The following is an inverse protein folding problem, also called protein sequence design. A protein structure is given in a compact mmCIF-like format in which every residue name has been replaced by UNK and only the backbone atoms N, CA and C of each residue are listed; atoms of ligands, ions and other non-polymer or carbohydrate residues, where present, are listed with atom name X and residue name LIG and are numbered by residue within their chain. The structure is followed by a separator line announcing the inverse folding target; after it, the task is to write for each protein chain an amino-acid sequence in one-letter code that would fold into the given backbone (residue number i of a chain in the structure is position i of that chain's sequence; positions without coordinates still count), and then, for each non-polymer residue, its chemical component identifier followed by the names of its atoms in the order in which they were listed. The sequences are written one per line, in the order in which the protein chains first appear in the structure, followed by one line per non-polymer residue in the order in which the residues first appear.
data_IF_815418153492
#
_entry.id   IF_815418153492
#
_cell.length_a   1.000
_cell.length_b   1.000
_cell.length_c   1.000
_cell.angle_alpha   90.00
_cell.angle_beta   90.00
_cell.angle_gamma   90.00
#
_symmetry.space_group_name_H-M   'P 1'
#
loop_
_entity.id
_entity.type
_entity.pdbx_description
1 polymer ?
#
# COMPACT_ATOMS: atom_id res chain seq x y z
N UNK A 1 42.97 -39.47 111.30
CA UNK A 1 42.19 -38.96 111.21
C UNK A 1 41.94 -38.18 110.32
N UNK A 2 42.88 -37.30 109.65
CA UNK A 2 43.20 -36.41 108.61
C UNK A 2 43.01 -37.60 106.71
N UNK A 3 43.65 -38.38 106.87
CA UNK A 3 43.15 -39.56 105.71
C UNK A 3 42.08 -39.32 105.13
N UNK A 4 41.36 -40.32 106.21
CA UNK A 4 39.76 -40.61 105.94
C UNK A 4 38.78 -39.61 105.92
N UNK A 5 39.06 -38.29 105.52
CA UNK A 5 38.57 -37.41 105.68
C UNK A 5 38.62 -37.02 104.43
N UNK A 6 39.80 -36.99 103.98
CA UNK A 6 40.60 -36.65 102.50
C UNK A 6 39.36 -37.72 101.70
N UNK A 7 39.44 -38.80 101.87
CA UNK A 7 39.26 -39.79 101.09
C UNK A 7 37.52 -39.80 100.97
N UNK A 8 37.19 -39.28 101.76
CA UNK A 8 35.40 -39.57 101.75
C UNK A 8 35.30 -37.81 101.10
N UNK A 9 35.73 -37.23 101.61
CA UNK A 9 36.02 -35.90 100.39
C UNK A 9 36.43 -36.07 98.72
N UNK A 10 36.97 -36.71 98.60
CA UNK A 10 37.71 -37.03 97.38
C UNK A 10 35.99 -37.76 96.78
N UNK A 11 35.70 -39.16 97.21
CA UNK A 11 34.79 -40.10 96.85
C UNK A 11 33.60 -38.86 96.58
N UNK A 12 33.14 -37.78 97.49
CA UNK A 12 32.12 -36.47 97.14
C UNK A 12 32.54 -36.26 95.78
N UNK A 13 33.50 -35.68 96.01
CA UNK A 13 33.54 -34.95 94.65
C UNK A 13 33.87 -35.86 93.18
N UNK A 14 34.38 -36.91 93.47
CA UNK A 14 34.29 -37.88 92.17
C UNK A 14 32.32 -38.02 91.84
N UNK A 15 32.01 -38.51 92.76
CA UNK A 15 30.63 -38.06 92.83
C UNK A 15 29.95 -37.35 91.85
N UNK A 16 30.22 -36.29 92.52
CA UNK A 16 29.60 -34.83 91.49
C UNK A 16 30.49 -34.64 90.13
N UNK A 17 31.71 -34.79 90.06
CA UNK A 17 31.95 -35.03 88.44
C UNK A 17 31.30 -35.56 87.74
N UNK A 18 30.98 -36.88 88.55
CA UNK A 18 30.12 -38.08 87.77
C UNK A 18 28.79 -37.71 87.07
N UNK A 19 27.86 -37.37 88.02
CA UNK A 19 26.83 -36.79 87.69
C UNK A 19 26.90 -35.57 86.83
N UNK A 20 27.82 -34.44 86.64
CA UNK A 20 27.85 -33.38 85.85
C UNK A 20 28.16 -33.96 84.75
N UNK A 21 29.04 -35.03 84.36
CA UNK A 21 29.92 -35.75 83.05
C UNK A 21 28.36 -36.51 82.80
N UNK A 22 27.67 -36.81 83.06
CA UNK A 22 26.10 -37.71 82.69
C UNK A 22 25.32 -36.72 82.21
N UNK A 23 25.31 -35.24 82.93
CA UNK A 23 24.40 -34.32 82.43
C UNK A 23 24.85 -33.37 81.41
N UNK A 24 26.41 -33.08 81.48
CA UNK A 24 26.73 -32.85 79.95
C UNK A 24 26.53 -33.78 78.79
N UNK A 25 26.85 -34.91 79.28
CA UNK A 25 26.65 -36.19 77.87
C UNK A 25 24.87 -35.92 77.21
N UNK A 26 24.28 -36.07 78.26
CA UNK A 26 22.69 -35.85 77.69
C UNK A 26 22.23 -34.74 77.04
N UNK A 27 23.06 -33.90 77.26
CA UNK A 27 23.53 -32.52 76.47
C UNK A 27 23.73 -32.56 75.20
N UNK A 28 24.72 -32.84 75.23
CA UNK A 28 25.30 -33.43 73.83
C UNK A 28 24.64 -34.01 73.09
N UNK A 29 24.30 -35.23 73.77
CA UNK A 29 23.79 -36.16 72.97
C UNK A 29 22.15 -35.52 72.32
N UNK A 30 21.29 -34.72 73.20
CA UNK A 30 20.37 -33.89 72.54
C UNK A 30 20.60 -32.25 71.47
N UNK A 31 22.21 -32.23 71.75
CA UNK A 31 22.62 -31.06 70.75
C UNK A 31 22.60 -32.10 69.24
N UNK A 32 23.47 -33.01 69.63
CA UNK A 32 23.77 -34.26 68.15
C UNK A 32 22.20 -34.51 67.68
N UNK A 33 21.14 -34.27 68.18
CA UNK A 33 19.86 -35.15 67.80
C UNK A 33 19.53 -33.82 66.86
N UNK A 34 19.80 -32.65 67.22
CA UNK A 34 18.84 -31.13 66.87
C UNK A 34 20.14 -30.41 65.89
N UNK A 35 21.33 -30.73 65.39
CA UNK A 35 22.21 -30.97 64.54
C UNK A 35 21.77 -31.83 63.32
N UNK A 36 21.62 -33.16 63.62
CA UNK A 36 21.05 -33.94 62.12
C UNK A 36 19.62 -33.44 61.84
N UNK A 37 18.97 -33.06 62.93
CA UNK A 37 17.62 -32.31 62.33
C UNK A 37 17.91 -31.02 61.38
N UNK A 38 18.57 -30.24 61.87
CA UNK A 38 18.79 -29.17 61.01
C UNK A 38 19.81 -29.37 59.73
N UNK A 39 20.28 -30.30 59.57
CA UNK A 39 21.30 -31.09 58.70
C UNK A 39 20.26 -31.37 57.48
N UNK A 40 19.65 -32.14 57.82
CA UNK A 40 18.34 -33.04 56.67
C UNK A 40 17.29 -31.86 56.32
N UNK A 41 16.89 -30.41 57.77
CA UNK A 41 16.53 -29.66 56.31
C UNK A 41 17.19 -28.64 55.22
N UNK A 42 18.20 -28.42 55.80
CA UNK A 42 19.32 -27.80 55.15
C UNK A 42 19.11 -28.67 53.59
N UNK A 43 19.44 -29.64 53.80
CA UNK A 43 19.88 -30.36 52.71
C UNK A 43 18.44 -30.65 51.76
N UNK A 44 17.29 -30.81 52.18
CA UNK A 44 16.00 -30.60 51.61
C UNK A 44 15.32 -29.39 51.38
N UNK A 45 16.33 -28.37 51.44
CA UNK A 45 15.97 -26.88 51.26
C UNK A 45 16.93 -26.62 50.17
N UNK A 46 18.17 -27.52 50.04
CA UNK A 46 18.90 -27.28 48.89
C UNK A 46 18.81 -27.67 47.76
N UNK A 47 17.81 -29.06 47.88
CA UNK A 47 18.05 -29.53 46.87
C UNK A 47 16.78 -29.21 46.07
N UNK A 48 15.35 -28.44 47.19
CA UNK A 48 14.55 -27.77 46.50
C UNK A 48 14.44 -26.32 45.68
N UNK A 49 15.78 -25.39 46.17
CA UNK A 49 16.09 -24.81 45.42
C UNK A 49 17.32 -24.82 43.73
N UNK A 50 17.56 -25.82 44.10
CA UNK A 50 18.48 -26.31 43.04
C UNK A 50 17.81 -26.79 41.72
N UNK A 51 16.10 -27.52 42.58
CA UNK A 51 15.38 -27.77 41.76
C UNK A 51 14.63 -26.04 40.73
N UNK A 52 14.36 -25.19 41.72
CA UNK A 52 13.53 -23.80 41.31
C UNK A 52 14.58 -23.27 40.33
N UNK A 53 16.05 -23.49 40.81
CA UNK A 53 16.95 -22.84 39.83
C UNK A 53 17.03 -23.45 37.96
N UNK A 54 16.85 -24.80 38.34
CA UNK A 54 16.73 -25.29 37.02
C UNK A 54 15.24 -25.03 36.22
N UNK A 55 14.48 -24.78 36.94
CA UNK A 55 13.09 -24.19 36.21
C UNK A 55 13.24 -22.79 35.55
N UNK A 56 14.07 -22.12 36.68
CA UNK A 56 14.25 -20.53 36.38
C UNK A 56 14.72 -20.57 34.89
N UNK A 57 16.25 -21.48 34.55
CA UNK A 57 16.95 -21.38 33.48
C UNK A 57 16.08 -21.74 32.24
N UNK A 58 14.90 -22.78 32.55
CA UNK A 58 14.61 -23.57 31.45
C UNK A 58 13.37 -22.16 30.83
N UNK A 59 13.24 -21.69 32.04
CA UNK A 59 12.08 -20.73 31.64
C UNK A 59 12.39 -19.46 31.20
N UNK A 60 13.75 -19.08 31.46
CA UNK A 60 14.26 -17.57 30.45
C UNK A 60 14.70 -18.24 28.94
N UNK A 61 15.21 -19.38 29.27
CA UNK A 61 15.81 -20.05 27.74
C UNK A 61 14.34 -19.98 26.94
N UNK A 62 13.25 -20.32 27.57
CA UNK A 62 11.78 -20.46 26.22
C UNK A 62 12.01 -18.80 26.58
N UNK A 63 11.70 -17.77 27.01
CA UNK A 63 11.01 -16.73 27.00
C UNK A 63 12.34 -16.01 26.26
N UNK A 64 13.20 -16.24 26.14
CA UNK A 64 14.40 -15.32 25.08
C UNK A 64 14.05 -15.77 24.01
N UNK A 65 13.96 -17.39 23.44
CA UNK A 65 13.29 -17.58 22.22
C UNK A 65 11.90 -17.27 21.52
N UNK A 66 11.16 -17.02 22.82
CA UNK A 66 9.75 -16.26 22.46
C UNK A 66 9.94 -14.96 22.26
N UNK A 67 10.69 -13.95 22.61
CA UNK A 67 10.87 -12.88 22.32
C UNK A 67 11.67 -12.57 21.14
N UNK A 68 12.96 -13.72 20.81
CA UNK A 68 13.28 -13.34 19.28
C UNK A 68 12.27 -14.12 18.08
N UNK A 69 11.58 -14.59 18.44
CA UNK A 69 10.59 -15.33 17.25
C UNK A 69 9.72 -14.17 17.32
N UNK A 70 8.82 -13.72 18.26
CA UNK A 70 8.17 -12.15 17.95
C UNK A 70 8.89 -10.97 17.46
N UNK A 71 10.10 -10.70 17.72
CA UNK A 71 11.27 -9.84 17.38
C UNK A 71 10.91 -10.15 15.71
N UNK A 72 10.91 -11.56 14.98
CA UNK A 72 11.68 -11.92 13.44
C UNK A 72 9.82 -11.64 13.12
N UNK A 73 8.81 -12.09 13.84
CA UNK A 73 7.66 -11.87 13.43
C UNK A 73 7.08 -10.30 12.79
N UNK A 74 7.62 -9.14 14.28
CA UNK A 74 7.71 -7.67 13.93
C UNK A 74 7.70 -7.51 12.87
N UNK A 75 9.62 -7.88 12.78
CA UNK A 75 9.86 -7.13 11.34
C UNK A 75 9.40 -7.71 9.96
N UNK A 76 9.11 -8.96 10.02
CA UNK A 76 8.27 -9.67 9.06
C UNK A 76 7.08 -8.59 8.79
N UNK A 77 6.09 -8.30 9.78
CA UNK A 77 5.15 -7.94 9.41
C UNK A 77 5.28 -6.45 8.99
N UNK A 78 6.46 -5.34 9.37
CA UNK A 78 6.12 -4.62 9.20
C UNK A 78 7.13 -4.16 7.80
N UNK A 79 7.58 -4.92 7.02
CA UNK A 79 8.16 -5.42 5.68
C UNK A 79 6.89 -5.56 5.15
N UNK A 80 5.92 -6.72 5.32
CA UNK A 80 4.95 -6.59 4.49
C UNK A 80 4.10 -5.59 4.16
N UNK A 81 3.78 -5.08 5.69
CA UNK A 81 2.61 -3.54 5.37
C UNK A 81 3.78 -2.78 4.61
N UNK A 82 4.98 -2.20 4.47
CA UNK A 82 5.89 -1.31 4.10
C UNK A 82 5.55 -1.96 2.74
N UNK A 83 5.96 -2.96 2.07
CA UNK A 83 5.06 -4.09 0.45
C UNK A 83 3.75 -2.84 0.31
N UNK A 84 2.78 -3.65 0.88
CA UNK A 84 1.41 -2.90 0.65
C UNK A 84 1.34 -1.80 0.23
N UNK A 85 1.81 -0.97 1.46
CA UNK A 85 1.43 0.69 1.08
C UNK A 85 2.37 0.97 0.09
N UNK A 86 3.06 0.82 -1.04
CA UNK A 86 3.71 0.83 -1.71
C UNK A 86 3.18 0.58 -3.14
N UNK A 87 2.53 -1.05 -3.60
CA UNK A 87 1.36 -1.23 -4.18
C UNK A 87 0.38 -0.51 -4.22
N UNK A 88 -0.07 -0.21 -2.94
CA UNK A 88 -1.36 0.76 -2.94
C UNK A 88 -1.41 2.03 -3.43
N UNK A 89 0.05 2.72 -3.63
CA UNK A 89 0.06 3.93 -3.93
C UNK A 89 0.70 3.74 -5.48
N UNK A 90 1.22 2.32 -5.66
CA UNK A 90 0.98 2.39 -7.53
C UNK A 90 -0.16 2.13 -8.36
N UNK A 91 -1.19 1.26 -7.66
CA UNK A 91 -2.57 1.18 -7.85
C UNK A 91 -3.12 2.42 -8.40
N UNK A 92 -3.31 3.30 -7.12
CA UNK A 92 -4.42 4.41 -7.12
C UNK A 92 -3.28 5.36 -8.40
N UNK A 93 -2.08 5.11 -8.51
CA UNK A 93 -1.36 5.98 -9.73
C UNK A 93 -1.91 5.70 -10.85
N UNK A 94 -1.96 4.30 -11.53
CA UNK A 94 -2.12 3.26 -12.54
C UNK A 94 -3.34 3.74 -12.60
N UNK A 95 -4.62 4.07 -11.81
CA UNK A 95 -5.83 4.19 -11.96
C UNK A 95 -6.00 5.73 -12.53
N UNK A 96 -5.84 6.54 -11.83
CA UNK A 96 -5.13 8.00 -11.97
C UNK A 96 -5.00 8.21 -13.64
N UNK A 97 -3.81 7.38 -13.68
CA UNK A 97 -3.07 7.35 -15.48
C UNK A 97 -4.43 6.96 -16.13
N UNK A 98 -5.07 5.91 -15.74
CA UNK A 98 -5.87 5.28 -17.18
C UNK A 98 -7.09 6.27 -16.69
N UNK A 99 -7.41 7.05 -15.63
CA UNK A 99 -8.74 8.04 -15.64
C UNK A 99 -8.15 9.02 -16.32
N UNK A 100 -6.76 9.65 -16.70
CA UNK A 100 -6.40 10.92 -16.94
C UNK A 100 -6.36 10.23 -18.86
N UNK A 101 -5.72 9.07 -19.26
CA UNK A 101 -5.86 8.82 -20.69
C UNK A 101 -7.27 8.46 -21.27
N UNK A 102 -8.45 8.10 -20.71
CA UNK A 102 -9.94 7.90 -20.96
C UNK A 102 -10.20 9.36 -20.48
N UNK A 103 -9.86 10.37 -20.43
CA UNK A 103 -10.48 11.48 -20.20
C UNK A 103 -9.90 12.33 -21.61
N UNK A 104 -8.68 12.20 -21.55
CA UNK A 104 -7.91 12.66 -22.83
C UNK A 104 -8.15 12.30 -24.25
N UNK A 105 -8.15 10.67 -23.97
CA UNK A 105 -9.07 10.20 -25.43
C UNK A 105 -10.61 10.95 -25.74
N UNK A 106 -11.22 11.17 -24.80
CA UNK A 106 -12.64 11.23 -25.09
C UNK A 106 -12.62 13.17 -25.49
N UNK A 107 -11.99 13.95 -24.43
CA UNK A 107 -11.52 15.31 -24.65
C UNK A 107 -10.70 15.40 -26.40
N UNK A 108 -9.98 14.48 -26.73
CA UNK A 108 -9.83 14.42 -28.43
C UNK A 108 -10.73 14.12 -29.72
N UNK A 109 -11.42 12.98 -28.62
CA UNK A 109 -12.67 13.02 -29.93
C UNK A 109 -13.46 13.66 -29.97
N UNK A 110 -13.92 14.64 -29.01
CA UNK A 110 -14.50 15.74 -28.75
C UNK A 110 -14.37 16.99 -29.68
N UNK A 111 -12.82 17.12 -29.80
CA UNK A 111 -11.89 18.06 -30.32
C UNK A 111 -12.09 17.71 -32.20
N UNK A 112 -11.86 16.82 -31.81
CA UNK A 112 -11.83 16.36 -33.60
C UNK A 112 -13.07 16.23 -34.77
N UNK A 113 -14.16 16.12 -33.79
CA UNK A 113 -15.77 16.26 -34.47
C UNK A 113 -15.94 17.59 -34.97
N UNK A 114 -15.99 18.74 -34.26
CA UNK A 114 -15.74 19.98 -34.75
C UNK A 114 -14.94 20.41 -36.20
N UNK A 115 -13.51 19.63 -35.85
CA UNK A 115 -12.34 20.38 -36.59
C UNK A 115 -12.88 19.30 -38.62
N UNK A 116 -13.51 18.43 -38.17
CA UNK A 116 -13.61 17.33 -39.24
C UNK A 116 -14.71 18.48 -40.16
N UNK A 117 -16.27 18.54 -39.79
CA UNK A 117 -17.13 19.43 -39.67
C UNK A 117 -16.54 20.69 -40.15
N UNK A 118 -15.45 21.56 -39.81
CA UNK A 118 -15.19 22.72 -40.56
C UNK A 118 -14.14 22.56 -41.50
N UNK A 119 -13.92 21.64 -41.51
CA UNK A 119 -12.89 20.91 -42.64
C UNK A 119 -13.65 19.95 -44.21
N UNK A 120 -14.33 19.56 -43.62
CA UNK A 120 -15.05 18.81 -44.56
C UNK A 120 -16.23 20.18 -45.49
N UNK A 121 -16.69 21.02 -44.53
CA UNK A 121 -17.50 22.33 -44.98
C UNK A 121 -16.65 23.25 -45.99
N UNK A 122 -15.44 23.43 -45.62
CA UNK A 122 -14.65 24.54 -45.97
C UNK A 122 -13.83 23.53 -47.77
N UNK A 123 -13.67 22.65 -47.86
CA UNK A 123 -13.58 21.80 -49.15
C UNK A 123 -14.53 21.68 -49.80
N UNK A 124 -15.61 22.02 -48.94
CA UNK A 124 -16.97 21.88 -50.17
C UNK A 124 -17.15 23.13 -50.85
N UNK A 125 -16.87 24.41 -50.12
CA UNK A 125 -16.56 26.01 -50.15
C UNK A 125 -16.02 25.68 -51.47
N UNK A 126 -14.54 25.35 -51.36
CA UNK A 126 -13.63 25.84 -52.26
C UNK A 126 -14.24 24.93 -53.46
N UNK A 127 -14.51 24.01 -53.88
CA UNK A 127 -14.87 23.13 -54.86
C UNK A 127 -16.06 23.64 -55.24
N UNK A 128 -17.19 24.57 -54.59
CA UNK A 128 -18.36 25.10 -54.87
C UNK A 128 -17.94 26.37 -55.71
N UNK A 129 -16.75 26.98 -55.05
CA UNK A 129 -16.15 28.42 -55.98
C UNK A 129 -15.58 28.05 -56.74
N UNK A 130 -14.86 26.88 -57.33
CA UNK A 130 -14.51 26.86 -58.29
C UNK A 130 -15.65 26.29 -59.91
N UNK A 131 -16.77 25.56 -59.15
CA UNK A 131 -17.22 25.83 -59.83
C UNK A 131 -18.08 26.90 -60.23
N UNK A 132 -18.22 28.25 -59.68
CA UNK A 132 -19.02 28.99 -59.80
C UNK A 132 -18.11 29.91 -60.74
N UNK A 133 -16.72 30.01 -60.10
CA UNK A 133 -15.93 30.94 -60.91
C UNK A 133 -16.37 30.62 -62.61
N UNK A 134 -16.48 28.89 -62.71
CA UNK A 134 -16.00 27.85 -63.98
C UNK A 134 -17.72 29.28 -64.96
N UNK A 135 -18.52 28.82 -64.42
CA UNK A 135 -19.67 29.38 -64.55
C UNK A 135 -19.63 30.70 -65.05
N UNK A 136 -18.85 31.64 -64.37
CA UNK A 136 -18.67 33.14 -64.37
C UNK A 136 -17.98 33.31 -65.60
N UNK A 137 -16.38 31.88 -66.22
CA UNK A 137 -16.06 32.38 -67.04
C UNK A 137 -16.84 32.16 -68.17
N UNK A 138 -17.44 31.27 -68.50
CA UNK A 138 -18.45 30.51 -69.01
C UNK A 138 -19.66 31.45 -69.94
N UNK A 139 -19.69 32.23 -68.80
CA UNK A 139 -20.82 33.99 -69.34
C UNK A 139 -19.94 34.86 -70.22
N UNK A 140 -18.81 34.95 -69.48
CA UNK A 140 -18.01 36.18 -70.27
C UNK A 140 -17.22 35.81 -71.53
N UNK A 141 -17.56 34.45 -71.75
CA UNK A 141 -17.24 34.31 -73.34
C UNK A 141 -18.51 34.85 -74.35
N UNK A 142 -19.34 34.41 -73.39
CA UNK A 142 -20.64 35.26 -74.79
C UNK A 142 -19.67 36.99 -75.49
N UNK A 143 -20.28 36.47 -77.12
CA UNK A 143 -19.93 37.15 -78.11
C UNK A 143 -20.99 37.68 -78.56
N UNK A 144 -20.93 38.80 -79.68
CA UNK A 144 -22.26 38.93 -80.33
C UNK A 144 -21.80 37.74 -81.45
N UNK A 145 -22.89 36.84 -81.84
CA UNK A 145 -22.79 35.86 -82.79
C UNK A 145 -22.91 34.09 -82.47
N UNK A 146 -21.81 33.94 -80.80
CA UNK A 146 -22.08 32.90 -80.21
C UNK A 146 -23.07 32.61 -79.28
N UNK A 147 -24.17 33.63 -78.61
CA UNK A 147 -24.67 33.55 -77.45
C UNK A 147 -25.28 32.32 -77.49
N UNK A 148 -26.67 32.15 -78.33
CA UNK A 148 -27.49 31.10 -78.30
C UNK A 148 -26.62 29.57 -77.93
N UNK A 149 -25.36 29.35 -78.30
CA UNK A 149 -24.50 28.22 -78.58
C UNK A 149 -23.90 27.92 -76.84
N UNK A 150 -23.18 29.11 -76.62
CA UNK A 150 -22.59 29.06 -74.84
C UNK A 150 -23.64 28.87 -74.05
N UNK A 151 -24.92 29.79 -73.98
CA UNK A 151 -25.91 29.75 -73.00
C UNK A 151 -26.39 28.18 -73.34
N UNK A 152 -26.39 27.41 -73.95
CA UNK A 152 -26.78 25.97 -74.26
C UNK A 152 -25.86 25.27 -72.73
N UNK A 153 -24.43 25.39 -73.70
CA UNK A 153 -23.36 24.59 -72.59
C UNK A 153 -23.20 25.10 -71.46
N UNK A 154 -23.52 26.29 -71.21
CA UNK A 154 -23.46 27.28 -69.18
C UNK A 154 -24.75 26.29 -69.34
N UNK A 155 -26.36 25.67 -69.42
CA UNK A 155 -27.15 25.15 -68.81
C UNK A 155 -26.60 23.47 -68.93
N UNK A 156 -25.67 23.11 -69.93
CA UNK A 156 -25.72 21.58 -69.39
C UNK A 156 -24.78 21.55 -68.63
N UNK A 157 -23.76 22.50 -68.26
CA UNK A 157 -22.57 22.48 -67.31
C UNK A 157 -23.13 22.38 -66.22
N UNK A 158 -24.29 23.30 -66.00
CA UNK A 158 -24.89 23.57 -64.65
C UNK A 158 -25.97 22.42 -64.35
N UNK A 159 -26.18 21.16 -65.19
CA UNK A 159 -27.15 20.04 -64.60
C UNK A 159 -25.77 19.29 -64.12
N UNK A 160 -24.61 19.38 -64.66
CA UNK A 160 -23.75 18.11 -64.77
C UNK A 160 -22.92 18.45 -63.28
N UNK A 161 -22.79 19.77 -63.03
CA UNK A 161 -22.33 20.17 -61.47
C UNK A 161 -23.73 20.02 -60.37
N UNK A 162 -24.93 19.48 -60.76
CA UNK A 162 -25.82 20.15 -60.00
C UNK A 162 -25.64 21.24 -58.99
N UNK A 163 -26.11 22.46 -60.45
CA UNK A 163 -25.93 23.80 -59.81
C UNK A 163 -26.56 24.45 -58.96
N UNK A 164 -28.46 23.84 -58.68
CA UNK A 164 -29.12 24.33 -58.02
C UNK A 164 -28.72 23.41 -56.39
N UNK A 165 -27.96 22.28 -56.62
CA UNK A 165 -27.81 21.53 -55.37
C UNK A 165 -26.61 21.98 -54.58
N UNK A 166 -26.15 22.40 -55.31
CA UNK A 166 -24.31 23.10 -54.89
C UNK A 166 -25.05 24.74 -54.41
N UNK A 167 -25.87 24.96 -55.24
CA UNK A 167 -26.35 26.48 -54.39
C UNK A 167 -26.83 26.73 -52.80
N UNK A 168 -27.94 25.27 -52.99
CA UNK A 168 -28.41 25.14 -51.75
C UNK A 168 -27.77 24.19 -50.57
N UNK A 169 -26.49 23.82 -51.31
CA UNK A 169 -24.98 23.18 -49.89
C UNK A 169 -24.78 24.66 -49.40
N UNK A 170 -24.16 25.35 -50.53
CA UNK A 170 -23.46 26.57 -50.10
C UNK A 170 -24.05 27.39 -48.98
N UNK A 171 -25.45 28.24 -49.66
CA UNK A 171 -26.41 28.34 -48.78
C UNK A 171 -25.97 28.04 -47.07
N UNK A 172 -25.56 26.64 -47.21
CA UNK A 172 -25.98 26.18 -45.29
C UNK A 172 -25.19 25.95 -45.16
N UNK A 173 -23.21 25.78 -45.68
CA UNK A 173 -22.23 26.01 -45.37
C UNK A 173 -21.93 26.90 -44.37
N UNK A 174 -22.06 28.07 -44.06
CA UNK A 174 -21.39 29.00 -43.24
C UNK A 174 -22.02 28.63 -41.90
N UNK A 175 -23.71 28.41 -42.02
CA UNK A 175 -24.19 27.91 -40.90
C UNK A 175 -23.67 26.25 -40.23
N UNK A 176 -23.26 25.67 -41.13
CA UNK A 176 -22.69 24.44 -40.30
C UNK A 176 -21.41 24.61 -39.92
N UNK A 177 -20.77 25.59 -40.58
CA UNK A 177 -19.20 25.70 -40.22
C UNK A 177 -19.26 26.40 -39.01
N UNK A 178 -20.37 27.57 -38.49
CA UNK A 178 -20.60 28.43 -37.20
C UNK A 178 -21.41 27.42 -35.88
N UNK A 179 -21.81 26.58 -36.46
CA UNK A 179 -22.50 25.72 -35.69
C UNK A 179 -20.87 24.47 -35.29
N UNK A 180 -20.32 23.81 -36.10
CA UNK A 180 -19.11 23.19 -35.81
C UNK A 180 -18.05 24.10 -35.11
N UNK A 181 -17.92 25.84 -35.23
CA UNK A 181 -16.94 26.80 -34.15
C UNK A 181 -18.02 26.51 -32.62
N UNK A 182 -18.91 26.47 -32.84
CA UNK A 182 -19.78 26.79 -31.68
C UNK A 182 -19.90 25.71 -30.58
N UNK A 183 -19.91 24.36 -31.17
CA UNK A 183 -19.49 22.75 -30.92
C UNK A 183 -18.41 22.36 -30.29
N UNK A 184 -17.35 23.20 -30.57
CA UNK A 184 -15.86 23.42 -30.16
C UNK A 184 -15.84 23.33 -29.15
N UNK A 185 -15.15 23.27 -27.94
CA UNK A 185 -15.04 22.70 -26.24
C UNK A 185 -14.37 24.11 -26.33
N UNK A 186 -15.48 25.60 -25.86
CA UNK A 186 -14.66 26.54 -24.98
C UNK A 186 -13.62 26.45 -24.28
N UNK A 187 -12.48 26.87 -24.38
CA UNK A 187 -11.50 27.18 -23.36
C UNK A 187 -11.71 28.05 -21.93
#
# INVERSE_FOLDING_TARGET
MGEIITVVFQASQIKEETELVKEKSRQIEAQNQTLARNQAELEAAKATLEHQNRKLITNEAFLKKAVQKMREQEAALRQNYEKLQNAQIKLVESEKMSALGQLTAGIAHELNNPINYIHSSIEGLDTSMAYLLEVMQRYEAISEGNAVAVLSEIQAYKQKIKFDKMLAILERTPKNVMLGAQRAPKS
#
